data_IF_617721555472
#
_entry.id   IF_617721555472
#
_cell.length_a   1.000
_cell.length_b   1.000
_cell.length_c   1.000
_cell.angle_alpha   90.00
_cell.angle_beta   90.00
_cell.angle_gamma   90.00
#
_symmetry.space_group_name_H-M   'P 1'
#
loop_
_entity.id
_entity.type
_entity.pdbx_description
1 polymer ?
#
# COMPACT_ATOMS: atom_id res chain seq x y z
N UNK A 1 9.39 -6.18 -14.72
CA UNK A 1 9.74 -4.95 -14.06
C UNK A 1 10.75 -5.50 -12.74
N UNK A 2 11.91 -4.91 -12.33
CA UNK A 2 13.14 -5.70 -11.57
C UNK A 2 12.59 -4.69 -10.49
N UNK A 3 12.61 -5.00 -9.06
CA UNK A 3 12.43 -4.43 -7.97
C UNK A 3 13.80 -4.53 -7.30
N UNK A 4 14.03 -2.78 -6.52
CA UNK A 4 15.75 -2.68 -6.27
C UNK A 4 14.80 -2.41 -4.59
N UNK A 5 15.66 -3.13 -3.91
CA UNK A 5 15.38 -2.95 -2.40
C UNK A 5 16.07 -1.89 -1.61
N UNK A 6 14.90 -1.01 -1.07
CA UNK A 6 15.40 0.24 -0.53
C UNK A 6 16.41 0.30 0.82
N UNK A 7 16.80 -0.82 1.24
CA UNK A 7 17.78 -1.08 2.48
C UNK A 7 19.06 -1.57 1.97
N UNK A 8 18.89 -2.71 1.07
CA UNK A 8 20.30 -3.39 0.87
C UNK A 8 20.91 -2.83 -0.88
N UNK A 9 20.01 -2.22 -1.52
CA UNK A 9 19.90 -2.01 -2.86
C UNK A 9 20.05 -3.01 -3.78
N UNK A 10 19.65 -3.66 -3.80
CA UNK A 10 19.88 -4.97 -4.37
C UNK A 10 18.37 -5.54 -5.32
N UNK A 11 18.68 -6.00 -6.53
CA UNK A 11 17.66 -6.51 -7.00
C UNK A 11 17.08 -7.58 -6.74
N UNK A 12 15.33 -7.30 -6.98
CA UNK A 12 14.66 -8.69 -6.19
C UNK A 12 13.97 -9.39 -7.21
N UNK A 13 13.18 -10.15 -7.65
CA UNK A 13 12.50 -10.75 -8.41
C UNK A 13 11.08 -9.70 -8.21
N UNK A 14 10.36 -9.67 -9.54
CA UNK A 14 9.51 -8.83 -10.04
C UNK A 14 8.21 -9.46 -8.99
N UNK A 15 8.40 -10.58 -8.62
CA UNK A 15 7.36 -10.96 -7.76
C UNK A 15 7.83 -11.16 -6.23
N UNK A 16 8.60 -11.04 -6.09
CA UNK A 16 9.03 -10.77 -4.60
C UNK A 16 8.67 -9.97 -3.66
N UNK A 17 7.51 -10.70 -2.50
CA UNK A 17 7.08 -9.74 -1.46
C UNK A 17 7.53 -9.21 -0.32
N UNK A 18 9.13 -10.06 -0.49
CA UNK A 18 10.31 -9.29 0.57
C UNK A 18 11.51 -9.37 -0.12
N UNK A 19 12.45 -8.80 0.12
CA UNK A 19 13.65 -9.16 0.38
C UNK A 19 14.33 -10.14 0.28
N UNK A 20 15.19 -11.21 -0.70
CA UNK A 20 15.48 -12.17 -0.26
C UNK A 20 16.44 -12.51 0.62
N UNK A 21 17.50 -11.21 0.42
CA UNK A 21 18.55 -11.16 0.81
C UNK A 21 17.86 -10.48 2.68
N UNK A 22 17.40 -8.98 2.60
CA UNK A 22 17.59 -8.54 3.87
C UNK A 22 16.24 -9.14 4.63
N UNK A 23 14.95 -9.44 3.86
CA UNK A 23 13.77 -9.63 4.58
C UNK A 23 13.04 -8.32 4.54
N UNK A 24 13.55 -7.11 3.96
CA UNK A 24 12.93 -6.05 4.22
C UNK A 24 11.66 -6.32 3.02
N UNK A 25 10.49 -5.63 3.59
CA UNK A 25 9.02 -5.50 2.91
C UNK A 25 9.50 -4.26 1.67
N UNK A 26 8.66 -4.31 0.79
CA UNK A 26 9.01 -3.20 0.00
C UNK A 26 8.49 -2.27 0.46
N UNK A 27 8.78 -0.96 0.61
CA UNK A 27 8.05 0.37 1.28
C UNK A 27 6.90 0.14 0.64
N UNK A 28 5.62 0.05 1.43
CA UNK A 28 4.19 -0.08 1.58
C UNK A 28 4.31 1.81 1.74
N UNK A 29 4.22 2.03 0.24
CA UNK A 29 3.92 3.62 -0.18
C UNK A 29 2.81 3.50 0.83
N UNK A 30 2.76 4.67 1.99
CA UNK A 30 1.78 4.83 2.75
C UNK A 30 0.61 5.89 1.99
N UNK A 31 -0.22 4.92 1.73
CA UNK A 31 -1.59 5.61 0.81
C UNK A 31 -2.44 6.28 1.84
N UNK A 32 -2.62 7.81 1.94
CA UNK A 32 -3.68 7.48 3.10
C UNK A 32 -5.41 7.77 2.64
N UNK A 33 -6.49 7.18 3.17
CA UNK A 33 -7.70 7.29 2.36
C UNK A 33 -8.97 8.17 3.00
N UNK A 34 -8.84 9.12 2.30
CA UNK A 34 -10.02 9.83 3.20
C UNK A 34 -11.27 9.25 3.58
N UNK A 35 -11.85 9.67 4.54
CA UNK A 35 -13.23 8.98 4.43
C UNK A 35 -13.97 10.09 4.01
N UNK A 36 -15.06 9.45 3.62
CA UNK A 36 -16.52 10.16 2.45
C UNK A 36 -17.28 10.74 3.53
N UNK A 37 -17.41 10.31 4.96
CA UNK A 37 -18.28 11.33 5.84
C UNK A 37 -17.29 12.48 6.39
N UNK A 38 -16.55 12.33 6.54
CA UNK A 38 -15.73 13.45 8.20
C UNK A 38 -14.35 13.66 7.27
N UNK A 39 -13.87 13.76 6.34
CA UNK A 39 -12.87 13.98 5.36
C UNK A 39 -11.87 13.56 6.25
N UNK A 40 -11.31 12.93 7.68
CA UNK A 40 -9.94 12.84 7.80
C UNK A 40 -9.42 11.64 6.83
N UNK A 41 -8.19 11.90 7.36
CA UNK A 41 -7.10 10.97 6.92
C UNK A 41 -6.90 9.17 7.48
N UNK A 42 -7.02 8.53 6.64
CA UNK A 42 -7.02 7.25 7.50
C UNK A 42 -5.92 6.27 6.95
N UNK A 43 -5.21 5.07 7.15
CA UNK A 43 -4.36 4.11 6.56
C UNK A 43 -5.06 3.76 5.45
N UNK A 44 -4.80 3.41 4.35
CA UNK A 44 -5.13 2.46 3.06
C UNK A 44 -5.82 0.96 3.59
N UNK A 45 -5.66 0.90 4.29
CA UNK A 45 -5.84 -0.68 4.89
C UNK A 45 -6.92 -0.20 5.99
N UNK A 46 -7.23 0.31 6.54
CA UNK A 46 -8.57 0.22 7.40
C UNK A 46 -9.73 0.65 7.42
N UNK A 47 -10.44 -0.65 7.55
CA UNK A 47 -11.83 -0.63 7.71
C UNK A 47 -12.96 0.48 8.19
N UNK A 48 -12.52 1.41 9.19
CA UNK A 48 -13.30 1.69 9.62
C UNK A 48 -12.57 3.20 9.76
N UNK A 49 -13.45 4.27 9.86
CA UNK A 49 -12.84 5.58 10.03
C UNK A 49 -12.41 5.96 11.25
N UNK A 50 -10.93 6.47 12.14
CA UNK A 50 -10.49 6.44 13.52
C UNK A 50 -11.28 7.68 13.73
N UNK A 51 -12.38 8.55 13.47
CA UNK A 51 -12.53 9.20 13.70
C UNK A 51 -14.41 9.44 13.97
N UNK A 52 -14.88 9.19 12.84
CA UNK A 52 -16.05 8.80 12.92
C UNK A 52 -16.84 7.33 12.87
N UNK A 53 -15.99 6.05 13.32
CA UNK A 53 -16.35 5.00 13.05
C UNK A 53 -17.00 3.94 11.41
N UNK A 54 -17.07 5.20 11.03
CA UNK A 54 -18.05 4.64 9.77
C UNK A 54 -17.35 3.55 8.68
N UNK A 55 -17.78 2.66 8.21
CA UNK A 55 -17.12 1.91 7.18
C UNK A 55 -16.59 3.32 6.06
N UNK A 56 -15.08 2.62 5.76
CA UNK A 56 -14.59 3.05 4.52
C UNK A 56 -14.38 1.85 3.44
N UNK A 57 -14.99 2.64 2.42
CA UNK A 57 -15.16 1.79 1.18
C UNK A 57 -13.31 1.78 0.94
N UNK A 58 -12.94 -0.06 0.71
CA UNK A 58 -11.72 -0.13 -0.33
C UNK A 58 -11.54 0.85 -1.08
N UNK A 59 -10.41 1.50 -1.93
CA UNK A 59 -10.23 1.94 -2.94
C UNK A 59 -10.45 1.08 -4.08
N UNK A 60 -10.84 1.37 -5.22
CA UNK A 60 -10.69 0.34 -6.35
C UNK A 60 -9.58 -0.50 -6.74
N UNK A 61 -8.91 -1.08 -6.82
CA UNK A 61 -7.83 -1.96 -7.32
C UNK A 61 -8.06 -1.58 -8.53
N UNK A 62 -7.40 -0.20 -9.18
CA UNK A 62 -7.03 -0.11 -10.45
C UNK A 62 -6.04 -1.15 -10.99
N UNK A 63 -6.59 -2.60 -11.07
CA UNK A 63 -5.49 -3.05 -12.12
C UNK A 63 -4.93 -2.48 -13.29
N UNK A 64 -3.85 -1.44 -13.55
CA UNK A 64 -3.72 -1.13 -14.39
C UNK A 64 -3.39 -2.22 -15.47
N UNK A 65 -4.64 -2.82 -16.25
CA UNK A 65 -4.60 -3.26 -17.79
C UNK A 65 -4.08 -2.36 -18.64
N UNK A 66 -2.97 -2.16 -19.13
CA UNK A 66 -2.77 -1.61 -19.84
C UNK A 66 -3.31 -1.96 -21.20
N UNK A 67 -4.09 -0.12 -21.50
CA UNK A 67 -4.30 -0.10 -22.44
C UNK A 67 -3.15 0.72 -23.18
#
# INVERSE_FOLDING_TARGET
>A
MMITCSKCFRLNNPNARFCDWYGAYPEHISTSIQCTRCHTNNDSFAKFCSTCGCVIEPPLRIIDTCL
#
